data_IF_748719394572
#
_entry.id   IF_748719394572
#
_cell.length_a   1.000
_cell.length_b   1.000
_cell.length_c   1.000
_cell.angle_alpha   90.00
_cell.angle_beta   90.00
_cell.angle_gamma   90.00
#
_symmetry.space_group_name_H-M   'P 1'
#
loop_
_entity.id
_entity.type
_entity.pdbx_description
1 polymer ?
#
# COMPACT_ATOMS: atom_id res chain seq x y z
N UNK A 1 -8.81 0.57 -10.43
CA UNK A 1 -9.22 0.85 -11.74
C UNK A 1 -10.23 0.86 -12.19
N UNK A 2 -11.07 -0.18 -11.36
CA UNK A 2 -12.75 -0.30 -11.78
C UNK A 2 -13.35 0.77 -12.00
N UNK A 3 -13.42 2.25 -11.36
CA UNK A 3 -13.85 3.43 -11.53
C UNK A 3 -13.31 4.12 -12.90
N UNK A 4 -12.52 3.46 -13.43
CA UNK A 4 -11.84 3.96 -14.48
C UNK A 4 -11.80 2.97 -15.49
N UNK A 5 -12.33 2.40 -16.47
CA UNK A 5 -11.96 0.92 -17.01
C UNK A 5 -11.80 1.45 -18.48
N UNK A 6 -11.87 2.53 -19.14
CA UNK A 6 -11.16 2.77 -20.39
C UNK A 6 -10.58 3.73 -20.34
N UNK A 7 -9.35 3.60 -19.08
CA UNK A 7 -8.16 4.18 -19.32
C UNK A 7 -7.44 3.44 -19.14
N UNK A 8 -6.34 3.40 -20.07
CA UNK A 8 -5.13 2.48 -19.86
C UNK A 8 -4.07 2.38 -18.79
N UNK A 9 -3.97 1.46 -18.31
CA UNK A 9 -2.86 1.94 -17.24
C UNK A 9 -1.80 2.06 -18.00
N UNK A 10 -0.15 2.51 -17.79
CA UNK A 10 1.08 1.81 -17.94
C UNK A 10 1.33 1.09 -18.54
N UNK A 11 0.96 -0.11 -17.88
CA UNK A 11 1.72 -1.68 -17.93
C UNK A 11 0.81 -1.98 -19.87
N UNK A 12 -0.35 -1.38 -19.30
CA UNK A 12 -1.34 -1.56 -20.78
C UNK A 12 -1.23 -0.92 -21.94
N UNK A 13 0.02 0.00 -21.78
CA UNK A 13 0.44 0.64 -22.82
C UNK A 13 1.80 0.51 -23.26
N UNK A 14 2.35 -0.49 -22.51
CA UNK A 14 3.52 -1.31 -22.58
C UNK A 14 4.69 -0.34 -21.73
N UNK A 15 4.54 -0.21 -20.78
CA UNK A 15 5.36 0.76 -19.69
C UNK A 15 5.26 -0.02 -18.31
N UNK A 16 6.20 -1.45 -18.18
CA UNK A 16 6.34 -1.67 -16.96
C UNK A 16 6.49 -0.95 -15.51
N UNK A 17 5.66 0.18 -15.14
CA UNK A 17 5.84 0.87 -14.29
C UNK A 17 4.51 1.26 -13.79
N UNK A 18 4.79 1.23 -12.65
CA UNK A 18 3.31 1.62 -11.85
C UNK A 18 3.60 2.46 -10.48
N UNK A 19 3.14 3.35 -10.09
CA UNK A 19 2.86 4.29 -9.04
C UNK A 19 1.64 4.55 -8.16
N UNK A 20 1.17 3.90 -7.04
CA UNK A 20 0.29 4.10 -6.41
C UNK A 20 0.50 4.58 -4.82
N UNK A 21 -0.23 5.66 -4.29
CA UNK A 21 0.16 6.26 -2.53
C UNK A 21 -0.72 5.03 -1.96
N UNK A 22 -0.06 4.65 -0.93
CA UNK A 22 -0.57 3.79 -0.39
C UNK A 22 -0.81 4.39 1.49
N UNK A 23 -0.74 3.54 1.94
CA UNK A 23 -0.90 3.97 3.52
C UNK A 23 -1.20 1.99 4.32
N UNK A 24 -0.16 2.39 5.45
CA UNK A 24 -0.55 1.38 6.17
C UNK A 24 -0.21 1.69 8.02
N UNK A 25 -0.09 0.64 8.46
CA UNK A 25 0.13 1.04 10.15
C UNK A 25 0.94 -0.24 10.44
N UNK A 26 1.90 0.18 11.32
CA UNK A 26 3.03 -0.48 11.83
C UNK A 26 2.96 -0.20 13.22
N UNK A 27 3.99 -1.42 14.22
CA UNK A 27 4.04 -1.04 15.68
C UNK A 27 5.41 -1.79 15.71
N UNK A 28 5.74 -1.03 17.01
CA UNK A 28 7.18 -1.03 17.55
C UNK A 28 7.62 -2.15 17.63
N UNK A 29 8.73 -2.80 17.15
CA UNK A 29 9.69 -3.88 16.95
C UNK A 29 9.24 -5.00 17.88
N UNK A 30 9.22 -4.70 19.89
CA UNK A 30 8.91 -5.36 20.68
C UNK A 30 7.73 -5.14 21.13
N UNK A 31 6.49 -4.88 20.81
CA UNK A 31 5.12 -4.89 20.80
C UNK A 31 4.93 -6.69 20.84
N UNK A 32 4.10 -6.79 21.56
CA UNK A 32 3.83 -8.32 22.36
C UNK A 32 2.70 -9.00 21.18
N UNK A 33 3.08 -10.14 20.45
CA UNK A 33 2.06 -10.61 20.08
C UNK A 33 0.84 -10.65 19.70
N UNK A 34 0.03 -10.74 21.54
CA UNK A 34 -1.46 -10.44 21.84
C UNK A 34 -1.68 -9.72 21.47
N UNK A 35 -0.91 -8.35 21.63
CA UNK A 35 -0.95 -6.99 21.31
C UNK A 35 -1.13 -6.75 19.64
N UNK A 36 -0.35 -7.64 18.80
CA UNK A 36 -0.18 -7.42 17.36
C UNK A 36 -1.36 -8.35 16.58
N UNK A 37 -1.55 -9.66 17.22
CA UNK A 37 -2.99 -10.13 17.16
C UNK A 37 -4.28 -9.44 17.25
N UNK A 38 -4.55 -9.08 18.04
CA UNK A 38 -5.62 -8.09 18.65
C UNK A 38 -5.84 -6.88 17.58
N UNK A 39 -4.98 -5.99 17.19
CA UNK A 39 -4.94 -4.91 16.07
C UNK A 39 -5.28 -5.17 14.94
N UNK A 40 -4.59 -6.17 14.56
CA UNK A 40 -4.12 -7.12 13.35
C UNK A 40 -5.95 -7.43 12.98
N UNK A 41 -6.85 -8.07 13.97
CA UNK A 41 -8.30 -8.78 14.41
C UNK A 41 -9.02 -7.43 13.78
N UNK A 42 -9.22 -6.60 14.51
CA UNK A 42 -9.91 -4.98 14.64
C UNK A 42 -9.37 -4.40 13.41
N UNK A 43 -8.40 -4.38 12.88
CA UNK A 43 -8.22 -3.72 11.86
C UNK A 43 -8.69 -4.33 10.41
N UNK A 44 -8.65 -5.49 10.28
CA UNK A 44 -9.48 -6.48 9.29
C UNK A 44 -10.98 -6.25 9.06
N UNK A 45 -11.60 -6.25 10.13
CA UNK A 45 -12.77 -5.84 10.59
C UNK A 45 -13.29 -4.80 10.07
N UNK A 46 -12.45 -3.36 10.22
CA UNK A 46 -12.69 -2.50 10.01
C UNK A 46 -12.77 -1.85 8.33
N UNK A 47 -11.77 -3.11 7.83
CA UNK A 47 -11.43 -2.96 6.19
C UNK A 47 -12.93 -3.70 5.71
N UNK A 48 -13.28 -4.53 6.20
CA UNK A 48 -14.98 -5.32 6.03
C UNK A 48 -16.22 -4.78 5.87
N UNK A 49 -15.60 -3.38 6.63
CA UNK A 49 -17.17 -2.64 7.33
C UNK A 49 -18.00 -1.52 5.89
N UNK A 50 -19.23 -1.24 5.99
CA UNK A 50 -19.73 -1.13 5.50
C UNK A 50 -19.31 1.00 5.27
N UNK A 51 -19.05 1.14 6.86
CA UNK A 51 -18.56 2.67 6.88
C UNK A 51 -17.32 2.80 6.15
N UNK A 52 -16.52 1.66 5.81
CA UNK A 52 -14.87 2.12 5.81
C UNK A 52 -15.45 1.80 3.79
N UNK A 53 -15.80 1.10 3.40
CA UNK A 53 -15.97 0.99 2.19
C UNK A 53 -16.66 1.82 1.64
N UNK A 54 -17.60 2.15 1.86
CA UNK A 54 -18.33 3.85 1.58
C UNK A 54 -17.40 4.77 1.72
N UNK A 55 -16.75 4.79 2.81
CA UNK A 55 -15.43 6.03 3.18
C UNK A 55 -14.48 6.59 2.10
N UNK A 56 -14.16 4.67 1.87
CA UNK A 56 -13.13 4.61 0.29
C UNK A 56 -13.43 4.95 -0.88
N UNK A 57 -14.88 4.49 -1.25
CA UNK A 57 -15.51 4.77 -2.33
C UNK A 57 -15.85 5.69 -2.79
N UNK A 58 -15.96 6.81 -1.56
CA UNK A 58 -16.71 8.39 -1.75
C UNK A 58 -15.32 9.15 -1.53
N UNK A 59 -14.16 8.93 -1.59
CA UNK A 59 -13.21 9.15 -1.41
C UNK A 59 -12.21 9.11 -2.87
N UNK A 60 -12.72 8.40 -3.53
CA UNK A 60 -12.07 7.24 -5.02
C UNK A 60 -10.45 6.53 -4.65
N UNK A 61 -10.95 5.98 -3.17
CA UNK A 61 -9.74 5.27 -3.18
C UNK A 61 -10.04 3.53 -3.50
N UNK A 62 -9.06 3.48 -4.18
CA UNK A 62 -8.84 2.01 -4.49
C UNK A 62 -8.36 0.93 -3.04
N UNK A 63 -9.43 -0.21 -2.78
CA UNK A 63 -9.06 -0.77 -1.38
C UNK A 63 -8.21 -2.23 -1.84
N UNK A 64 -6.92 -2.27 -1.64
CA UNK A 64 -5.99 -3.46 -1.41
C UNK A 64 -5.99 -3.44 0.21
N UNK A 65 -6.30 -4.56 0.60
CA UNK A 65 -5.59 -4.95 1.63
C UNK A 65 -4.51 -5.61 2.30
N UNK A 66 -3.37 -5.77 2.62
CA UNK A 66 -2.63 -6.56 3.05
C UNK A 66 -2.39 -6.57 4.72
N UNK A 67 -1.88 -7.73 5.19
CA UNK A 67 -1.40 -7.86 6.41
C UNK A 67 0.03 -8.69 6.65
N UNK A 68 0.10 -8.69 8.13
CA UNK A 68 1.51 -9.74 8.21
C UNK A 68 2.28 -9.67 7.20
N UNK A 69 3.12 -10.91 6.61
CA UNK A 69 3.89 -11.18 5.88
C UNK A 69 4.00 -10.60 4.70
N UNK A 70 2.32 -10.24 4.21
CA UNK A 70 2.19 -9.54 2.75
C UNK A 70 2.30 -8.48 3.16
N UNK A 71 2.21 -7.52 3.79
CA UNK A 71 2.22 -6.12 3.69
C UNK A 71 4.18 -6.04 4.27
N UNK A 72 4.83 -6.79 4.72
CA UNK A 72 5.90 -6.95 4.95
C UNK A 72 6.83 -7.00 3.74
N UNK A 73 6.33 -8.03 2.94
CA UNK A 73 6.55 -8.27 1.41
C UNK A 73 6.69 -6.85 0.73
N UNK A 74 5.14 -6.59 0.44
CA UNK A 74 4.88 -5.25 -0.50
C UNK A 74 6.13 -3.97 -0.08
N UNK A 75 6.16 -3.82 1.60
CA UNK A 75 7.12 -2.82 2.11
C UNK A 75 8.31 -3.06 1.57
N UNK A 76 9.01 -4.37 1.18
CA UNK A 76 10.41 -4.41 0.97
C UNK A 76 10.46 -3.66 -0.42
N UNK A 77 9.30 -4.89 -0.94
CA UNK A 77 9.27 -4.06 -2.40
C UNK A 77 9.43 -2.23 -3.07
N UNK A 78 8.75 -2.02 -2.28
CA UNK A 78 8.81 -0.24 -2.07
C UNK A 78 9.71 0.13 -2.09
N UNK A 79 10.86 0.24 -0.68
CA UNK A 79 11.51 0.51 -0.08
C UNK A 79 12.89 0.11 -1.35
N UNK A 80 12.88 -1.11 -2.60
CA UNK A 80 13.60 -1.54 -3.36
C UNK A 80 13.29 -0.62 -4.55
N UNK A 81 12.04 -0.27 -4.65
CA UNK A 81 11.59 0.15 -6.04
C UNK A 81 11.91 1.74 -6.17
N UNK A 82 11.81 1.97 -4.85
CA UNK A 82 12.04 3.50 -4.37
C UNK A 82 13.92 3.81 -4.77
N UNK A 83 13.91 2.79 -4.17
CA UNK A 83 15.75 3.59 -3.72
C UNK A 83 16.35 3.65 -5.40
N UNK A 84 15.94 3.00 -6.63
CA UNK A 84 15.90 2.69 -7.82
C UNK A 84 15.75 4.38 -8.40
N UNK A 85 14.35 4.53 -8.10
CA UNK A 85 13.95 6.19 -8.66
C UNK A 85 14.70 6.74 -8.07
N UNK A 86 15.03 7.22 -6.61
CA UNK A 86 15.54 8.56 -5.88
C UNK A 86 17.03 8.73 -6.41
N UNK A 87 17.57 7.20 -6.81
CA UNK A 87 18.94 6.90 -7.51
C UNK A 87 18.67 7.65 -8.89
N UNK A 88 18.16 6.96 -9.95
CA UNK A 88 18.05 7.29 -11.10
C UNK A 88 17.32 9.13 -11.20
N UNK A 89 16.72 9.40 -10.08
CA UNK A 89 16.59 11.12 -9.99
C UNK A 89 17.45 11.76 -9.87
N UNK A 90 18.42 11.52 -9.11
CA UNK A 90 19.66 12.59 -8.88
C UNK A 90 18.95 13.32 -7.19
N UNK A 91 17.88 12.55 -6.58
CA UNK A 91 17.29 12.79 -5.44
C UNK A 91 18.35 12.37 -4.31
N UNK A 92 19.25 11.04 -4.59
CA UNK A 92 20.24 10.63 -3.95
C UNK A 92 21.26 11.32 -3.36
N UNK A 93 21.91 12.72 -4.40
CA UNK A 93 22.87 13.67 -3.89
C UNK A 93 23.49 13.53 -2.56
N UNK A 94 24.31 12.66 -2.04
CA UNK A 94 24.62 12.75 -0.38
C UNK A 94 25.70 14.33 -0.34
N UNK A 95 25.94 14.74 0.54
CA UNK A 95 26.10 16.28 0.55
C UNK A 95 27.86 15.58 0.73
#
# INVERSE_FOLDING_TARGET
MAAYPDIPTLRESGIEWQMVGWRGLVLPKETPDAIVETLSNALMEITQSESYQTFMQKNGFGVEIRHGEDFEAFLAAEDAKWEKVIQATGYAQNP
#
